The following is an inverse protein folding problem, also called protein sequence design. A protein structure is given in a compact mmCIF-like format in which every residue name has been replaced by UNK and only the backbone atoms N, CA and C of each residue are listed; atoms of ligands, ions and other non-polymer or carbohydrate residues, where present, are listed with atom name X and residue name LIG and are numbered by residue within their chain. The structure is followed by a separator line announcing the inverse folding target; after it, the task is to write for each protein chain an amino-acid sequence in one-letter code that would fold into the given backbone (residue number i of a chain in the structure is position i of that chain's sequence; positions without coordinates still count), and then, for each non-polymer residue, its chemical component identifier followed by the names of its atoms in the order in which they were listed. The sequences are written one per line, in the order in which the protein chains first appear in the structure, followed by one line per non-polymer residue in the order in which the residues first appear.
data_IF_300174140382
#
_entry.id   IF_300174140382
#
_cell.length_a   1.000
_cell.length_b   1.000
_cell.length_c   1.000
_cell.angle_alpha   90.00
_cell.angle_beta   90.00
_cell.angle_gamma   90.00
#
_symmetry.space_group_name_H-M   'P 1'
#
loop_
_entity.id
_entity.type
_entity.pdbx_description
1 polymer ?
#
# COMPACT_ATOMS: atom_id res chain seq x y z
N UNK A 1 0.60 -27.13 27.98
CA UNK A 1 0.90 -26.31 27.74
C UNK A 1 1.40 -26.89 26.03
N UNK A 2 0.31 -27.02 25.01
CA UNK A 2 0.65 -27.66 23.53
C UNK A 2 1.74 -26.55 23.24
N UNK A 3 2.76 -27.93 22.33
CA UNK A 3 4.06 -26.99 21.63
C UNK A 3 4.14 -26.51 20.31
N UNK A 4 2.22 -27.40 19.74
CA UNK A 4 2.04 -26.97 18.71
C UNK A 4 0.93 -25.62 18.51
N UNK A 5 0.31 -25.13 19.47
CA UNK A 5 -0.10 -24.14 20.15
C UNK A 5 0.59 -23.00 20.10
N UNK A 6 1.94 -23.06 20.95
CA UNK A 6 2.80 -21.69 20.92
C UNK A 6 3.67 -22.00 18.99
N UNK A 7 4.23 -22.62 18.84
CA UNK A 7 4.38 -22.53 16.97
C UNK A 7 3.36 -21.58 16.62
N UNK A 8 2.08 -22.27 16.08
CA UNK A 8 1.20 -21.51 15.80
C UNK A 8 0.90 -20.15 16.07
N UNK A 9 1.12 -19.60 17.30
CA UNK A 9 1.02 -18.84 17.62
C UNK A 9 2.62 -17.56 17.79
N UNK A 10 3.69 -18.03 17.68
CA UNK A 10 4.79 -17.42 17.25
C UNK A 10 4.90 -16.83 15.75
N UNK A 11 4.52 -18.16 14.48
CA UNK A 11 4.53 -17.79 13.33
C UNK A 11 2.93 -16.33 13.40
N UNK A 12 1.46 -16.90 14.26
CA UNK A 12 1.01 -15.73 13.65
C UNK A 12 1.52 -13.97 14.16
N UNK A 13 2.32 -14.49 15.20
CA UNK A 13 2.86 -13.26 15.57
C UNK A 13 3.36 -12.26 14.44
N UNK A 14 4.52 -13.16 14.05
CA UNK A 14 5.51 -12.81 13.26
C UNK A 14 4.84 -12.35 11.92
N UNK A 15 3.65 -13.26 10.91
CA UNK A 15 3.04 -12.48 10.34
C UNK A 15 2.18 -10.98 10.75
N UNK A 16 1.49 -10.92 12.09
CA UNK A 16 1.02 -9.30 12.72
C UNK A 16 2.55 -8.05 12.49
N UNK A 17 3.53 -8.73 12.68
CA UNK A 17 4.86 -7.70 12.64
C UNK A 17 5.07 -7.31 11.51
N UNK A 18 4.93 -8.33 10.16
CA UNK A 18 5.32 -7.48 9.06
C UNK A 18 3.73 -6.95 8.41
N UNK A 19 2.72 -7.09 9.29
CA UNK A 19 1.65 -6.21 8.52
C UNK A 19 1.58 -4.79 9.66
N UNK A 20 2.15 -4.54 10.55
CA UNK A 20 2.28 -3.46 11.28
C UNK A 20 2.64 -2.10 10.32
N UNK A 21 3.92 -2.25 9.71
CA UNK A 21 4.70 -1.09 8.93
C UNK A 21 3.30 -0.61 7.96
N UNK A 22 2.80 -1.58 7.14
CA UNK A 22 1.93 -1.43 6.25
C UNK A 22 0.54 -0.67 6.83
N UNK A 23 0.04 -1.09 8.45
CA UNK A 23 -0.87 -0.51 9.02
C UNK A 23 -0.63 0.84 9.00
N UNK A 24 0.12 1.48 10.11
CA UNK A 24 1.16 3.10 9.84
C UNK A 24 1.14 3.36 9.03
N UNK A 25 1.67 2.99 7.60
CA UNK A 25 1.61 3.67 6.46
C UNK A 25 0.12 3.87 5.81
N UNK A 26 -0.73 3.21 5.85
CA UNK A 26 -2.23 3.48 4.87
C UNK A 26 -3.15 3.96 5.70
N UNK A 27 -2.83 4.24 7.06
CA UNK A 27 -3.75 4.96 8.14
C UNK A 27 -3.54 6.06 7.91
N UNK A 28 -2.23 6.66 7.57
CA UNK A 28 -2.04 8.38 7.47
C UNK A 28 -2.10 8.51 5.65
N UNK A 29 -2.39 7.53 4.53
CA UNK A 29 -1.94 7.55 3.08
C UNK A 29 -2.78 8.91 3.25
N UNK A 30 -4.03 9.46 3.16
CA UNK A 30 -4.81 10.47 3.05
C UNK A 30 -3.94 11.70 2.76
N UNK A 31 -3.25 11.74 4.10
CA UNK A 31 -2.69 12.90 4.54
C UNK A 31 -1.58 13.34 3.48
N UNK A 32 -0.55 12.08 3.22
CA UNK A 32 0.23 12.17 2.26
C UNK A 32 0.03 13.05 0.76
N UNK A 33 1.33 13.76 0.32
CA UNK A 33 0.87 14.37 -1.33
C UNK A 33 1.31 12.74 -2.08
N UNK A 34 1.10 13.30 -2.97
CA UNK A 34 1.17 12.00 -4.37
C UNK A 34 2.84 12.14 -4.49
N UNK A 35 3.56 12.93 -4.60
CA UNK A 35 4.93 12.55 -4.99
C UNK A 35 5.94 11.64 -3.65
N UNK A 36 4.82 11.74 -2.86
CA UNK A 36 5.85 11.16 -1.49
C UNK A 36 5.17 9.25 -1.15
N UNK A 37 3.74 9.41 -1.96
CA UNK A 37 3.17 8.45 -2.44
C UNK A 37 4.55 6.89 -2.40
N UNK A 38 5.59 7.16 -2.99
CA UNK A 38 6.57 6.19 -3.81
C UNK A 38 6.96 5.40 -2.71
N UNK A 39 7.25 6.22 -1.24
CA UNK A 39 7.81 5.97 -0.54
C UNK A 39 6.98 5.05 0.55
N UNK A 40 5.32 4.96 0.43
CA UNK A 40 4.39 4.37 1.35
C UNK A 40 4.78 3.13 0.38
N UNK A 41 4.68 2.86 -0.87
CA UNK A 41 4.73 1.69 -1.70
C UNK A 41 6.32 1.09 -1.71
N UNK A 42 7.06 1.66 -1.05
CA UNK A 42 8.24 0.62 -1.41
C UNK A 42 8.40 0.16 0.09
N UNK A 43 8.17 0.80 1.01
CA UNK A 43 7.41 -0.05 2.63
C UNK A 43 6.52 -1.39 2.43
N UNK A 44 5.66 -0.69 1.76
CA UNK A 44 4.85 -1.54 1.70
C UNK A 44 5.02 -3.39 1.15
N UNK A 45 5.91 -3.02 -0.16
CA UNK A 45 6.23 -4.10 -0.82
C UNK A 45 7.68 -4.75 -0.15
N UNK A 46 8.46 -4.13 0.42
CA UNK A 46 9.31 -4.59 1.74
C UNK A 46 8.58 -5.68 2.83
N UNK A 47 7.68 -5.33 3.30
CA UNK A 47 6.59 -6.08 4.46
C UNK A 47 5.92 -6.99 3.83
N UNK A 48 5.41 -6.91 2.27
CA UNK A 48 4.33 -7.83 1.41
C UNK A 48 5.77 -8.88 1.55
N UNK A 49 6.93 -8.84 1.16
CA UNK A 49 8.07 -9.73 0.62
C UNK A 49 8.24 -10.49 2.11
N UNK A 50 8.75 -9.59 3.14
CA UNK A 50 8.55 -10.24 4.73
C UNK A 50 7.55 -10.95 4.67
N UNK A 51 6.29 -11.00 4.75
CA UNK A 51 4.79 -11.54 4.91
C UNK A 51 5.16 -12.83 4.14
N UNK A 52 5.89 -12.51 2.44
CA UNK A 52 5.42 -13.89 1.46
C UNK A 52 6.56 -14.67 2.34
N UNK A 53 7.67 -14.42 2.62
CA UNK A 53 8.70 -15.22 3.07
C UNK A 53 8.50 -16.18 4.42
N UNK A 54 7.56 -15.96 5.05
CA UNK A 54 6.73 -16.66 6.19
C UNK A 54 6.05 -17.79 5.59
N UNK A 55 5.85 -17.78 4.93
CA UNK A 55 4.74 -18.92 4.26
C UNK A 55 3.47 -18.25 4.34
N UNK A 56 3.41 -17.46 4.36
CA UNK A 56 1.92 -16.23 4.85
C UNK A 56 1.04 -17.17 3.51
N UNK A 57 -0.64 -17.36 3.75
CA UNK A 57 -1.45 -18.55 3.04
C UNK A 57 -1.49 -17.75 1.69
N UNK A 58 -1.70 -18.41 0.53
CA UNK A 58 -1.39 -17.63 -0.80
C UNK A 58 -3.35 -16.98 -0.88
N UNK A 59 -4.18 -17.74 -0.34
CA UNK A 59 -5.43 -17.29 -0.75
C UNK A 59 -5.62 -15.63 0.54
N UNK A 60 -4.82 -15.39 1.16
CA UNK A 60 -4.71 -14.44 2.13
C UNK A 60 -3.81 -13.44 1.58
N UNK A 61 -2.68 -13.62 1.02
CA UNK A 61 -1.87 -12.81 0.22
C UNK A 61 -2.48 -11.95 -0.71
N UNK A 62 -3.39 -12.65 -1.68
CA UNK A 62 -3.75 -12.48 -2.71
C UNK A 62 -5.08 -11.43 -2.19
N UNK A 63 -6.28 -11.58 -1.09
CA UNK A 63 -6.95 -10.67 -0.68
C UNK A 63 -6.93 -9.11 -0.27
N UNK A 64 -5.29 -9.47 0.59
CA UNK A 64 -4.28 -8.55 1.06
C UNK A 64 -4.06 -7.31 -0.04
N UNK A 65 -2.98 -7.91 -1.54
CA UNK A 65 -2.90 -7.64 -2.34
C UNK A 65 -4.20 -6.35 -3.61
N UNK A 66 -5.26 -7.64 -3.08
CA UNK A 66 -6.96 -6.82 -3.58
C UNK A 66 -7.01 -5.29 -2.30
N UNK A 67 -6.91 -5.62 -1.62
CA UNK A 67 -7.39 -4.38 -0.76
C UNK A 67 -6.47 -3.17 -0.56
N UNK A 68 -5.31 -3.40 -0.75
CA UNK A 68 -4.20 -2.71 -0.57
C UNK A 68 -4.08 -1.90 -1.83
N UNK A 69 -4.30 -2.70 -3.60
CA UNK A 69 -5.16 -1.85 -4.54
C UNK A 69 -6.32 -0.62 -4.63
N UNK A 70 -6.97 -1.47 -3.93
CA UNK A 70 -8.45 -0.59 -4.19
C UNK A 70 -7.80 0.25 -2.96
N UNK A 71 -7.31 0.61 -1.61
CA UNK A 71 -6.67 1.83 -1.24
C UNK A 71 -6.02 2.73 -1.77
N UNK A 72 -4.96 2.50 -2.50
CA UNK A 72 -4.15 3.31 -3.46
C UNK A 72 -4.98 4.05 -4.61
N UNK A 73 -5.99 3.23 -5.27
CA UNK A 73 -7.09 3.63 -6.19
C UNK A 73 -7.99 4.48 -5.57
N UNK A 74 -8.28 4.28 -5.14
CA UNK A 74 -9.15 5.29 -3.63
C UNK A 74 -8.22 6.51 -3.53
N UNK A 75 -7.06 6.91 -3.05
CA UNK A 75 -6.10 7.47 -2.39
C UNK A 75 -5.74 8.64 -3.37
N UNK A 76 -5.19 7.71 -4.49
CA UNK A 76 -5.14 8.81 -5.81
C UNK A 76 -6.20 9.58 -6.54
N UNK A 77 -7.53 8.80 -6.83
CA UNK A 77 -8.80 9.34 -6.94
C UNK A 77 -9.26 10.27 -5.97
N UNK A 78 -9.14 10.26 -4.85
CA UNK A 78 -9.14 11.54 -3.94
C UNK A 78 -8.32 12.40 -3.73
N UNK A 79 -7.28 12.64 -4.22
CA UNK A 79 -5.52 13.31 -4.49
C UNK A 79 -6.47 14.27 -5.76
N UNK A 80 -6.91 13.76 -7.02
CA UNK A 80 -7.15 14.08 -7.70
C UNK A 80 -8.43 14.88 -8.14
N UNK A 81 -9.01 14.19 -7.32
CA UNK A 81 -10.74 15.12 -7.10
C UNK A 81 -10.36 16.53 -6.13
N UNK A 82 -9.47 16.85 -5.40
CA UNK A 82 -8.91 17.78 -5.00
C UNK A 82 -9.02 18.85 -5.92
N UNK A 83 -8.47 18.54 -7.15
CA UNK A 83 -7.86 19.40 -8.00
C UNK A 83 -8.67 20.24 -8.96
N UNK A 84 -8.34 21.47 -9.90
CA UNK A 84 -9.50 21.72 -10.42
C UNK A 84 -9.02 21.55 -11.74
N UNK A 85 -9.31 20.27 -11.95
CA UNK A 85 -8.75 19.83 -13.71
C UNK A 85 -9.52 20.14 -14.77
N UNK A 86 -10.19 21.19 -15.04
CA UNK A 86 -10.67 22.02 -16.52
C UNK A 86 -10.70 23.27 -15.97
N UNK A 87 -10.49 24.01 -15.07
CA UNK A 87 -10.18 25.60 -15.03
C UNK A 87 -8.89 25.62 -14.06
N UNK A 88 -7.82 24.82 -13.49
CA UNK A 88 -6.66 25.10 -12.76
C UNK A 88 -5.41 25.39 -14.00
N UNK A 89 -4.77 25.73 -13.85
CA UNK A 89 -3.06 25.68 -14.05
C UNK A 89 -3.13 24.94 -14.89
N UNK A 90 -1.77 24.37 -16.36
CA UNK A 90 -2.21 23.46 -17.08
C UNK A 90 -1.12 22.89 -16.26
N UNK A 91 0.05 23.32 -15.66
CA UNK A 91 1.73 22.86 -14.85
C UNK A 91 1.03 22.42 -13.72
N UNK A 92 0.07 22.31 -12.96
CA UNK A 92 -0.12 21.94 -11.66
C UNK A 92 -1.17 20.36 -11.91
N UNK A 93 -2.18 20.98 -12.68
CA UNK A 93 -2.56 19.48 -13.49
C UNK A 93 -2.25 18.84 -13.93
N UNK A 94 -1.42 19.06 -14.81
CA UNK A 94 -0.05 18.04 -15.77
C UNK A 94 0.44 17.26 -14.32
N UNK A 95 0.94 17.84 -13.22
CA UNK A 95 2.09 17.44 -12.35
C UNK A 95 1.75 17.10 -11.44
N UNK A 96 0.04 16.85 -11.30
CA UNK A 96 -0.97 15.96 -10.03
C UNK A 96 -1.24 14.93 -10.84
N UNK A 97 -1.68 14.70 -12.13
CA UNK A 97 -1.89 13.74 -12.73
C UNK A 97 -0.92 12.72 -13.16
N UNK A 98 0.72 13.27 -13.47
CA UNK A 98 1.52 12.65 -13.66
C UNK A 98 2.29 12.13 -12.17
N UNK A 99 2.00 12.58 -11.56
CA UNK A 99 2.24 12.29 -10.15
C UNK A 99 1.27 10.70 -10.05
N UNK A 100 0.10 11.06 -9.87
CA UNK A 100 -0.73 10.06 -9.70
C UNK A 100 -0.79 8.86 -10.72
N UNK A 101 -0.20 8.92 -12.01
CA UNK A 101 -0.04 7.63 -12.57
C UNK A 101 1.76 7.40 -12.34
N UNK A 102 2.32 8.32 -11.90
CA UNK A 102 3.51 7.01 -11.53
C UNK A 102 2.87 6.28 -10.38
N UNK A 103 2.81 6.96 -9.03
CA UNK A 103 1.88 5.70 -8.13
C UNK A 103 1.27 4.30 -8.38
N UNK A 104 0.38 4.63 -9.63
CA UNK A 104 -0.50 3.51 -10.30
C UNK A 104 0.76 2.79 -10.90
N UNK A 105 1.19 3.11 -11.35
CA UNK A 105 2.48 2.36 -12.61
C UNK A 105 3.36 1.95 -11.49
N UNK A 106 3.97 2.22 -10.41
CA UNK A 106 4.64 1.65 -9.72
C UNK A 106 4.13 1.00 -8.44
N UNK A 107 2.78 0.90 -8.41
CA UNK A 107 2.48 -0.15 -7.75
C UNK A 107 2.02 -1.52 -8.63
N UNK A 108 1.80 -1.54 -10.02
CA UNK A 108 1.97 -2.46 -11.00
C UNK A 108 3.20 -3.13 -11.62
N UNK A 109 3.95 -2.00 -10.78
CA UNK A 109 5.70 -3.06 -11.34
C UNK A 109 5.88 -3.89 -10.29
N UNK A 110 5.42 -3.36 -8.68
CA UNK A 110 6.48 -3.87 -7.74
C UNK A 110 5.55 -5.50 -7.07
N UNK A 111 4.40 -5.83 -8.25
CA UNK A 111 2.99 -6.73 -7.76
C UNK A 111 3.02 -7.69 -8.39
#
# INVERSE_FOLDING_TARGET
NNPRNREERETAQGFYQSLEPIDKEFSGLDAIELIDAEDVLDTTQNSLDDLWNKDFPQQRMNHLLNILSNHIARYVQGKLNEENLWGGPYSQIEKSLSEGINVCERWVESC
#
